data_IF_484490529115
#
_entry.id   IF_484490529115
#
_cell.length_a   1.000
_cell.length_b   1.000
_cell.length_c   1.000
_cell.angle_alpha   90.00
_cell.angle_beta   90.00
_cell.angle_gamma   90.00
#
_symmetry.space_group_name_H-M   'P 1'
#
loop_
_entity.id
_entity.type
_entity.pdbx_description
1 polymer ?
#
# COMPACT_ATOMS: atom_id res chain seq x y z
N UNK A 1 -2.96 5.20 8.12
CA UNK A 1 -3.10 3.65 8.20
C UNK A 1 -3.26 3.21 9.44
N UNK A 2 -4.05 1.54 9.24
CA UNK A 2 -3.91 0.82 10.63
C UNK A 2 -3.02 -0.04 10.42
N UNK A 3 -2.33 -1.03 11.46
CA UNK A 3 -1.24 -1.79 11.27
C UNK A 3 -1.54 -3.41 10.50
N UNK A 4 -3.27 -3.10 10.80
CA UNK A 4 -3.85 -4.74 10.62
C UNK A 4 -4.11 -4.92 8.89
N UNK A 5 -4.11 -3.55 8.07
CA UNK A 5 -3.87 -3.37 6.76
C UNK A 5 -3.12 -3.25 6.18
N UNK A 6 -1.50 -2.77 7.00
CA UNK A 6 -0.45 -3.10 6.31
C UNK A 6 0.08 -4.37 6.56
N UNK A 7 -0.28 -5.20 7.47
CA UNK A 7 0.32 -6.39 7.86
C UNK A 7 -0.39 -7.26 6.85
N UNK A 8 -1.81 -7.19 6.74
CA UNK A 8 -2.57 -8.09 5.08
C UNK A 8 -1.85 -7.95 4.07
N UNK A 9 -1.80 -6.24 3.48
CA UNK A 9 -0.61 -6.27 2.42
C UNK A 9 0.33 -6.86 2.38
N UNK A 10 1.38 -6.38 3.72
CA UNK A 10 2.48 -6.95 3.05
C UNK A 10 2.80 -8.39 2.97
N UNK A 11 1.52 -9.30 4.04
CA UNK A 11 1.91 -10.72 3.81
C UNK A 11 1.24 -11.34 2.68
N UNK A 12 -0.02 -10.56 2.00
CA UNK A 12 -0.20 -11.38 0.97
C UNK A 12 0.51 -10.94 -0.37
N UNK A 13 1.41 -10.12 -0.39
CA UNK A 13 2.44 -9.66 -1.11
C UNK A 13 3.26 -10.19 -1.12
N UNK A 14 4.09 -10.84 -0.18
CA UNK A 14 5.04 -11.61 -0.21
C UNK A 14 5.23 -12.77 -0.54
N UNK A 15 3.69 -13.37 0.04
CA UNK A 15 3.34 -14.35 -0.64
C UNK A 15 3.23 -14.70 -1.91
N UNK A 16 2.39 -13.50 -2.69
CA UNK A 16 2.35 -13.58 -4.23
C UNK A 16 4.14 -13.32 -5.18
N UNK A 17 4.61 -12.37 -4.20
CA UNK A 17 6.37 -11.84 -4.61
C UNK A 17 6.93 -12.92 -4.78
N UNK A 18 6.69 -14.04 -3.69
CA UNK A 18 7.85 -14.80 -3.39
C UNK A 18 7.28 -16.34 -4.68
N UNK A 19 6.34 -16.56 -5.29
CA UNK A 19 5.71 -17.83 -6.10
C UNK A 19 6.06 -16.56 -7.24
N UNK A 20 6.22 -15.52 -7.81
CA UNK A 20 6.32 -14.97 -8.98
C UNK A 20 7.45 -14.38 -9.59
N UNK A 21 8.80 -14.27 -7.83
CA UNK A 21 10.23 -14.10 -8.31
C UNK A 21 11.08 -14.58 -7.52
N UNK A 22 12.15 -15.45 -8.21
CA UNK A 22 12.66 -16.61 -7.86
C UNK A 22 13.80 -15.13 -6.80
N UNK A 23 13.93 -13.96 -6.67
CA UNK A 23 14.86 -13.46 -5.87
C UNK A 23 14.02 -12.51 -5.66
N UNK A 24 12.55 -12.70 -5.20
CA UNK A 24 12.09 -11.66 -4.08
C UNK A 24 12.19 -11.84 -3.30
N UNK A 25 12.95 -10.41 -2.84
CA UNK A 25 13.10 -10.24 -1.29
C UNK A 25 12.11 -10.00 -0.40
N UNK A 26 11.80 -9.93 0.85
CA UNK A 26 10.78 -9.97 1.89
C UNK A 26 10.46 -8.53 1.74
N UNK A 27 9.37 -7.55 1.84
CA UNK A 27 8.76 -6.73 1.75
C UNK A 27 8.38 -6.11 2.75
N UNK A 28 9.14 -5.46 3.44
CA UNK A 28 9.20 -4.85 4.84
C UNK A 28 8.23 -3.99 4.90
N UNK A 29 7.79 -3.48 6.35
CA UNK A 29 6.63 -2.45 6.45
C UNK A 29 7.34 -1.24 6.40
N UNK A 30 8.71 -0.87 6.31
CA UNK A 30 9.33 0.76 6.15
C UNK A 30 9.38 0.43 4.56
N UNK A 31 9.96 -0.66 4.18
CA UNK A 31 9.72 -0.89 2.87
C UNK A 31 8.69 0.01 1.90
N UNK A 32 7.40 -0.51 2.25
CA UNK A 32 6.06 -0.88 1.91
C UNK A 32 5.68 0.79 2.33
N UNK A 33 6.33 1.64 2.96
CA UNK A 33 6.02 2.90 3.44
C UNK A 33 6.50 3.79 2.14
N UNK A 34 7.89 3.19 1.92
CA UNK A 34 8.67 3.79 0.89
C UNK A 34 8.10 4.22 0.05
N UNK A 35 7.20 2.90 -0.54
CA UNK A 35 6.33 2.45 -1.88
C UNK A 35 5.04 3.54 -1.91
N UNK A 36 4.53 3.54 -1.12
CA UNK A 36 3.35 4.74 -0.75
C UNK A 36 3.82 6.44 -0.91
N UNK A 37 4.55 6.61 -0.23
CA UNK A 37 5.13 7.92 -0.91
C UNK A 37 5.67 7.88 -1.91
N UNK A 38 6.14 7.46 -2.58
CA UNK A 38 6.41 7.15 -4.13
C UNK A 38 5.76 7.68 -4.61
N UNK A 39 4.15 6.47 -4.45
CA UNK A 39 2.96 7.05 -5.02
C UNK A 39 2.13 8.42 -4.99
N UNK A 40 2.00 8.59 -3.54
CA UNK A 40 1.30 9.63 -3.71
C UNK A 40 2.12 11.30 -3.75
N UNK A 41 3.57 10.89 -4.02
CA UNK A 41 4.65 11.95 -4.48
C UNK A 41 4.56 12.06 -6.40
N UNK A 42 3.96 10.54 -7.10
CA UNK A 42 3.87 10.64 -8.60
C UNK A 42 2.04 11.57 -8.60
N UNK A 43 1.94 11.36 -7.68
CA UNK A 43 0.29 12.12 -7.91
C UNK A 43 0.30 13.25 -7.51
N UNK A 44 1.14 13.65 -6.87
CA UNK A 44 1.19 15.38 -6.54
C UNK A 44 1.84 16.25 -7.61
N UNK A 45 3.14 15.34 -8.47
CA UNK A 45 4.28 15.73 -8.91
C UNK A 45 3.83 14.97 -10.79
N UNK A 46 3.15 15.33 -11.42
CA UNK A 46 3.24 14.43 -12.42
C UNK A 46 3.80 14.91 -13.54
N UNK A 47 4.28 13.47 -14.30
CA UNK A 47 6.11 13.60 -14.88
C UNK A 47 5.20 13.11 -16.58
N UNK A 48 6.25 13.24 -17.54
CA UNK A 48 5.98 12.83 -18.84
C UNK A 48 5.95 11.12 -18.87
N UNK A 49 6.48 10.70 -18.10
CA UNK A 49 6.96 9.17 -18.28
C UNK A 49 7.35 8.81 -16.60
N UNK A 50 7.18 7.12 -16.13
CA UNK A 50 7.26 6.96 -14.51
C UNK A 50 8.78 7.11 -14.57
N UNK A 51 9.61 6.74 -15.87
CA UNK A 51 11.39 6.85 -15.68
C UNK A 51 11.49 8.24 -14.44
N UNK A 52 11.26 9.18 -14.83
CA UNK A 52 11.88 10.32 -14.96
C UNK A 52 11.79 10.26 -13.39
N UNK A 53 10.90 9.86 -12.48
CA UNK A 53 10.89 9.79 -11.34
C UNK A 53 12.19 9.62 -10.31
N UNK A 54 12.98 8.70 -11.36
CA UNK A 54 13.94 8.32 -11.03
C UNK A 54 15.47 8.81 -11.75
N UNK A 55 15.28 9.90 -12.11
CA UNK A 55 16.19 10.69 -12.82
C UNK A 55 17.23 11.15 -11.81
N UNK A 56 18.39 11.34 -12.10
CA UNK A 56 19.75 12.18 -11.34
C UNK A 56 19.70 13.27 -11.45
N UNK A 57 18.74 14.09 -11.93
CA UNK A 57 18.51 15.79 -11.79
C UNK A 57 17.60 15.51 -10.22
N UNK A 58 18.77 16.27 -9.74
CA UNK A 58 18.42 16.99 -8.28
C UNK A 58 16.54 16.96 -7.44
N UNK A 59 16.08 17.69 -8.42
CA UNK A 59 14.63 17.96 -8.49
C UNK A 59 13.97 16.39 -8.60
N UNK A 60 14.40 15.25 -9.32
CA UNK A 60 13.70 14.16 -9.87
C UNK A 60 14.28 12.93 -8.86
N UNK A 61 15.14 13.05 -8.33
CA UNK A 61 15.97 11.81 -7.21
C UNK A 61 15.11 11.49 -6.32
N UNK A 62 13.99 12.05 -5.97
CA UNK A 62 13.32 11.73 -4.48
C UNK A 62 12.98 9.68 -4.54
N UNK A 63 12.50 9.58 -5.79
CA UNK A 63 12.02 8.15 -5.73
C UNK A 63 13.42 7.18 -5.66
N UNK A 64 14.38 7.54 -6.21
CA UNK A 64 15.46 6.85 -6.44
C UNK A 64 16.19 6.56 -5.21
N UNK A 65 16.24 7.83 -4.15
CA UNK A 65 16.42 8.02 -2.63
C UNK A 65 15.67 6.92 -1.96
N UNK A 66 14.53 6.61 -2.31
CA UNK A 66 13.94 5.36 -1.11
C UNK A 66 14.13 4.27 -1.85
N UNK A 67 13.71 4.23 -3.00
CA UNK A 67 14.41 2.57 -3.61
C UNK A 67 14.24 2.20 -5.24
N UNK A 68 14.98 1.90 -5.70
CA UNK A 68 15.54 1.70 -6.76
C UNK A 68 13.95 0.88 -7.85
N UNK A 69 13.67 1.72 -8.68
CA UNK A 69 12.91 1.62 -9.80
C UNK A 69 12.50 0.15 -9.89
N UNK A 70 13.34 -0.82 -10.20
CA UNK A 70 13.20 -2.30 -10.35
C UNK A 70 12.15 -2.53 -9.08
N UNK A 71 12.54 -2.27 -7.61
CA UNK A 71 12.29 -2.80 -6.96
C UNK A 71 10.77 -2.09 -6.70
N UNK A 72 10.63 -1.24 -7.09
CA UNK A 72 9.29 -0.30 -6.99
C UNK A 72 8.11 -1.24 -7.63
N UNK A 73 8.64 -1.59 -9.60
CA UNK A 73 8.08 -2.17 -10.27
C UNK A 73 7.36 -3.61 -9.75
N UNK A 74 8.07 -4.14 -9.31
CA UNK A 74 8.26 -5.89 -8.23
C UNK A 74 7.62 -5.72 -7.41
N UNK A 75 7.07 -5.05 -6.36
CA UNK A 75 6.21 -4.46 -5.51
C UNK A 75 5.27 -3.87 -6.24
N UNK A 76 4.92 -2.94 -6.89
CA UNK A 76 3.55 -2.57 -7.72
C UNK A 76 2.85 -3.65 -8.36
N UNK A 77 3.68 -4.76 -9.07
CA UNK A 77 3.24 -6.19 -9.35
C UNK A 77 2.91 -7.16 -8.85
N UNK A 78 3.53 -6.88 -7.61
CA UNK A 78 3.29 -8.36 -6.42
C UNK A 78 2.14 -7.70 -5.72
N UNK A 79 1.44 -6.75 -5.59
CA UNK A 79 0.87 -6.07 -4.31
C UNK A 79 -0.96 -6.88 -4.31
N UNK A 80 -0.77 -7.81 -3.21
CA UNK A 80 -2.17 -8.39 -3.11
C UNK A 80 -2.87 -8.10 -1.62
N UNK A 81 -3.92 -8.71 -1.63
CA UNK A 81 -4.61 -8.85 -0.16
C UNK A 81 -5.11 -10.02 0.26
N UNK A 82 -5.11 -10.91 -0.14
CA UNK A 82 -5.17 -12.03 -0.53
C UNK A 82 -4.67 -13.20 -0.78
N UNK A 83 -4.69 -14.22 -0.26
CA UNK A 83 -4.54 -15.62 -0.88
C UNK A 83 -4.99 -16.46 -2.23
N UNK A 84 -4.18 -16.34 -2.92
CA UNK A 84 -5.05 -16.62 -4.21
C UNK A 84 -5.54 -18.11 -4.57
N UNK A 85 -4.75 -19.17 -3.25
CA UNK A 85 -5.03 -20.20 -3.21
C UNK A 85 -6.09 -20.84 -2.16
N UNK A 86 -6.41 -20.34 -1.48
CA UNK A 86 -7.30 -20.18 -0.14
C UNK A 86 -8.80 -19.76 -0.26
N UNK A 87 -8.91 -18.59 -1.40
CA UNK A 87 -9.42 -17.25 -0.85
C UNK A 87 -10.87 -18.21 -1.43
N UNK A 88 -12.05 -17.72 -0.94
CA UNK A 88 -13.50 -18.00 -1.65
C UNK A 88 -13.71 -16.85 -2.84
N UNK A 89 -13.91 -17.48 -4.06
CA UNK A 89 -14.29 -17.07 -4.86
C UNK A 89 -15.57 -16.89 -5.16
N UNK A 90 -16.14 -16.90 -4.27
CA UNK A 90 -17.89 -16.57 -4.58
C UNK A 90 -18.15 -15.01 -4.82
N UNK A 91 -17.16 -14.54 -4.03
CA UNK A 91 -17.69 -12.71 -4.41
C UNK A 91 -16.66 -12.51 -5.18
N UNK A 92 -17.06 -11.95 -6.17
CA UNK A 92 -16.95 -11.11 -7.20
C UNK A 92 -15.91 -10.29 -6.89
N UNK A 93 -15.29 -9.52 -5.53
CA UNK A 93 -14.56 -8.26 -4.49
C UNK A 93 -13.39 -9.34 -3.56
N UNK A 94 -13.57 -10.34 -4.48
CA UNK A 94 -13.01 -10.78 -2.71
C UNK A 94 -11.48 -11.05 -2.69
N UNK A 95 -10.85 -10.17 -4.07
CA UNK A 95 -9.26 -10.12 -4.03
C UNK A 95 -8.83 -8.20 -3.12
N UNK A 96 -9.96 -7.60 -3.09
CA UNK A 96 -10.13 -6.27 -2.33
C UNK A 96 -11.06 -6.46 -1.21
N UNK A 97 -11.82 -7.08 -0.95
CA UNK A 97 -12.31 -7.09 0.08
C UNK A 97 -12.06 -7.05 1.14
N UNK A 98 -10.70 -8.02 1.73
CA UNK A 98 -10.24 -7.78 3.16
C UNK A 98 -9.71 -6.34 3.41
N UNK A 99 -9.11 -5.92 2.43
CA UNK A 99 -8.68 -4.46 2.45
C UNK A 99 -9.70 -3.44 2.53
N UNK A 100 -10.81 -3.44 2.06
CA UNK A 100 -11.78 -2.63 1.99
C UNK A 100 -13.01 -2.77 3.78
N UNK A 101 -12.64 -3.84 4.11
CA UNK A 101 -13.34 -4.07 5.41
C UNK A 101 -12.48 -3.66 5.94
N UNK A 102 -11.68 -4.15 6.17
CA UNK A 102 -10.34 -2.96 7.21
C UNK A 102 -10.52 -1.61 7.13
N UNK A 103 -10.60 -0.94 6.18
CA UNK A 103 -10.81 0.45 5.69
C UNK A 103 -11.89 0.92 6.36
N UNK A 104 -13.15 0.47 6.08
CA UNK A 104 -14.50 0.57 6.54
C UNK A 104 -14.69 0.47 8.42
N UNK A 105 -14.24 -0.56 8.43
CA UNK A 105 -13.62 -0.32 10.52
C UNK A 105 -13.42 0.33 10.97
N UNK A 106 -11.91 1.03 10.38
CA UNK A 106 -10.99 2.32 10.73
C UNK A 106 -11.77 3.13 10.47
N UNK A 107 -12.26 4.08 9.58
CA UNK A 107 -13.21 4.92 9.33
C UNK A 107 -14.21 5.19 9.71
N UNK A 108 -14.93 4.31 10.39
CA UNK A 108 -16.34 3.93 11.05
C UNK A 108 -16.07 4.27 12.79
N UNK A 109 -14.85 3.37 13.30
CA UNK A 109 -14.35 3.81 14.44
C UNK A 109 -14.10 5.27 14.58
N UNK A 110 -13.18 5.93 13.73
CA UNK A 110 -13.01 7.09 13.86
C UNK A 110 -13.76 8.25 13.94
N UNK A 111 -15.00 8.02 12.73
CA UNK A 111 -15.79 8.76 13.11
C UNK A 111 -16.90 9.01 14.03
N UNK A 112 -17.08 7.53 14.71
CA UNK A 112 -17.80 7.25 16.06
C UNK A 112 -17.20 8.20 17.10
N UNK A 113 -15.41 8.00 16.96
CA UNK A 113 -14.46 8.74 18.26
C UNK A 113 -14.48 10.44 18.02
N UNK A 114 -14.85 11.03 16.56
CA UNK A 114 -14.69 12.18 16.85
C UNK A 114 -16.30 12.68 16.99
N UNK A 115 -17.65 12.40 16.35
CA UNK A 115 -18.61 12.58 17.06
C UNK A 115 -18.81 12.29 18.64
N UNK A 116 -18.56 11.35 19.47
CA UNK A 116 -18.40 11.83 21.00
C UNK A 116 -17.51 12.79 21.36
N UNK A 117 -16.36 12.66 20.78
CA UNK A 117 -15.73 13.83 21.39
C UNK A 117 -16.27 15.48 21.09
N UNK A 118 -17.10 15.74 19.96
CA UNK A 118 -17.82 16.78 19.65
C UNK A 118 -18.95 17.19 20.64
N UNK A 119 -19.64 15.87 21.04
CA UNK A 119 -20.65 16.25 22.09
C UNK A 119 -20.31 16.31 23.43
N UNK A 120 -19.12 15.56 23.78
CA UNK A 120 -18.59 15.88 25.31
C UNK A 120 -17.69 17.39 25.21
N UNK A 121 -17.66 18.36 24.23
CA UNK A 121 -17.15 19.69 23.91
C UNK A 121 -18.17 20.87 24.47
N UNK A 122 -19.63 20.52 24.31
CA UNK A 122 -20.57 21.17 25.09
C UNK A 122 -21.11 21.10 26.35
N UNK A 123 -19.80 22.00 27.16
CA UNK A 123 -20.12 22.75 28.45
C UNK A 123 -19.06 23.87 28.53
#
# INVERSE_FOLDING_TARGET
>A
MTDELVKLVNEESNRYGSTKYSTWSVLEEQEFYNFLVICFHMNTEKRSSPKEYWSTRIICSFAARLMTRNRFIEILNSLHFVDNDTSDKSNRLYKVQPAIDLMNKAFGDEFTRVRKKGYNKTC
#
